data_IF_888127857597
#
_entry.id   IF_888127857597
#
_cell.length_a   1.000
_cell.length_b   1.000
_cell.length_c   1.000
_cell.angle_alpha   90.00
_cell.angle_beta   90.00
_cell.angle_gamma   90.00
#
_symmetry.space_group_name_H-M   'P 1'
#
loop_
_entity.id
_entity.type
_entity.pdbx_description
1 polymer ?
#
# COMPACT_ATOMS: atom_id res chain seq x y z
N UNK A 1 -13.06 15.24 1.06
CA UNK A 1 -12.99 16.15 2.34
C UNK A 1 -13.19 16.01 3.61
N UNK A 2 -11.80 15.44 3.99
CA UNK A 2 -11.34 15.63 5.20
C UNK A 2 -11.45 16.00 6.12
N UNK A 3 -11.58 16.29 7.51
CA UNK A 3 -11.69 17.14 8.71
C UNK A 3 -10.67 18.07 8.64
N UNK A 4 -10.99 18.88 7.19
CA UNK A 4 -9.73 20.41 6.83
C UNK A 4 -10.79 21.25 7.27
N UNK A 5 -10.34 22.19 7.83
CA UNK A 5 -11.00 22.95 9.09
C UNK A 5 -11.68 23.07 10.06
N UNK A 6 -11.66 22.24 10.94
CA UNK A 6 -11.38 22.62 12.48
C UNK A 6 -10.97 22.82 13.25
N UNK A 7 -9.47 24.23 12.32
CA UNK A 7 -9.22 24.37 13.92
C UNK A 7 -9.78 25.38 14.46
N UNK A 8 -10.54 24.71 15.86
CA UNK A 8 -11.16 25.82 16.10
C UNK A 8 -10.18 26.89 16.87
N UNK A 9 -10.37 28.09 16.22
CA UNK A 9 -9.98 29.48 17.11
C UNK A 9 -10.36 29.30 18.65
N UNK A 10 -9.44 28.73 19.12
CA UNK A 10 -10.04 28.90 20.34
C UNK A 10 -9.67 30.10 21.08
N UNK A 11 -10.21 30.56 21.20
CA UNK A 11 -10.30 31.86 21.76
C UNK A 11 -9.53 32.20 22.32
N UNK A 12 -8.07 32.31 22.81
CA UNK A 12 -6.91 32.64 23.51
C UNK A 12 -7.90 34.15 24.58
N UNK A 13 -8.66 34.11 25.50
CA UNK A 13 -9.08 35.26 26.25
C UNK A 13 -7.86 35.33 26.68
N UNK A 14 -7.72 36.94 26.25
CA UNK A 14 -6.09 37.90 26.77
C UNK A 14 -6.30 38.51 27.67
N UNK A 15 -6.45 38.20 28.76
CA UNK A 15 -6.42 38.77 29.99
C UNK A 15 -5.12 39.70 30.50
N UNK A 16 -5.21 40.99 29.89
CA UNK A 16 -4.81 42.47 30.34
C UNK A 16 -3.38 41.95 30.90
N UNK A 17 -2.72 41.23 30.49
CA UNK A 17 -1.14 41.40 31.67
C UNK A 17 -0.12 41.72 30.28
N UNK A 18 0.15 43.24 30.01
CA UNK A 18 1.43 43.83 29.58
C UNK A 18 1.39 43.10 28.05
N UNK A 19 1.61 43.89 27.00
CA UNK A 19 2.29 43.40 25.55
C UNK A 19 3.85 42.93 25.53
N UNK A 20 3.95 41.60 26.60
CA UNK A 20 4.77 40.85 25.98
C UNK A 20 4.83 40.31 24.02
N UNK A 21 5.69 40.86 23.83
CA UNK A 21 5.65 39.98 22.33
C UNK A 21 5.76 38.33 21.97
N UNK A 22 4.76 37.71 22.12
CA UNK A 22 4.71 36.24 21.89
C UNK A 22 4.75 36.04 20.75
N UNK A 23 5.90 35.50 20.70
CA UNK A 23 6.68 34.94 19.58
C UNK A 23 5.59 34.10 19.17
N UNK A 24 5.29 33.14 19.79
CA UNK A 24 4.68 31.40 19.20
C UNK A 24 2.98 32.26 18.53
N UNK A 25 2.32 33.50 19.08
CA UNK A 25 1.20 33.95 18.61
C UNK A 25 1.34 34.66 17.00
N UNK A 26 2.80 35.15 16.73
CA UNK A 26 2.99 35.72 15.37
C UNK A 26 3.66 34.31 14.35
N UNK A 27 4.67 33.24 14.81
CA UNK A 27 4.52 32.31 14.07
C UNK A 27 2.69 31.29 14.18
N UNK A 28 2.50 31.28 14.75
CA UNK A 28 0.73 30.94 14.69
C UNK A 28 0.21 31.55 13.49
N UNK A 29 0.37 32.59 13.49
CA UNK A 29 -0.51 33.77 12.52
C UNK A 29 0.08 33.31 10.96
N UNK A 30 1.37 33.08 11.02
CA UNK A 30 2.18 33.15 9.71
C UNK A 30 2.01 31.87 9.37
N UNK A 31 1.52 30.60 10.44
CA UNK A 31 1.48 29.66 9.26
C UNK A 31 -0.16 29.17 9.42
N UNK A 32 -1.02 29.77 9.52
CA UNK A 32 -2.65 29.67 9.26
C UNK A 32 -2.62 30.03 7.77
N UNK A 33 -1.95 31.74 7.62
CA UNK A 33 -1.53 32.66 6.16
C UNK A 33 -1.19 31.27 4.99
N UNK A 34 0.00 30.58 5.67
CA UNK A 34 0.49 29.46 4.74
C UNK A 34 -0.33 28.38 4.18
N UNK A 35 -1.15 28.17 5.34
CA UNK A 35 -2.52 27.01 5.04
C UNK A 35 -3.74 27.71 4.36
N UNK A 36 -3.80 28.67 4.07
CA UNK A 36 -5.07 29.56 3.61
C UNK A 36 -4.27 29.83 2.06
N UNK A 37 -3.01 30.19 1.74
CA UNK A 37 -2.38 30.30 0.29
C UNK A 37 -2.10 28.71 -0.09
N UNK A 38 -2.13 27.58 0.68
CA UNK A 38 -1.63 25.95 0.32
C UNK A 38 -0.34 26.03 0.02
N UNK A 39 0.82 26.80 0.83
CA UNK A 39 1.96 26.68 0.86
C UNK A 39 2.35 25.57 1.35
N UNK A 40 2.46 24.24 1.29
CA UNK A 40 2.84 22.66 2.47
C UNK A 40 4.23 23.44 3.35
N UNK A 41 5.28 23.87 2.08
CA UNK A 41 6.47 23.90 2.84
C UNK A 41 6.42 24.74 3.82
N UNK A 42 6.03 26.21 3.75
CA UNK A 42 5.84 27.41 4.88
C UNK A 42 5.11 26.90 6.13
N UNK A 43 3.86 26.24 5.81
CA UNK A 43 2.73 25.51 6.58
C UNK A 43 3.97 24.67 7.59
N UNK A 44 4.45 24.01 7.29
CA UNK A 44 5.08 22.85 8.18
C UNK A 44 6.43 24.17 9.24
N UNK A 45 6.97 24.86 8.16
CA UNK A 45 8.20 25.46 8.87
C UNK A 45 7.48 26.35 9.71
N UNK A 46 6.04 26.99 9.50
CA UNK A 46 5.58 27.80 10.97
C UNK A 46 4.88 27.26 11.83
N UNK A 47 4.17 25.64 11.55
CA UNK A 47 3.61 24.90 12.72
C UNK A 47 4.88 24.69 13.66
N UNK A 48 6.36 24.39 12.89
CA UNK A 48 7.23 24.38 13.78
C UNK A 48 7.55 25.53 14.86
N UNK A 49 7.96 26.45 14.02
CA UNK A 49 8.16 27.98 14.53
C UNK A 49 7.63 28.51 16.01
N UNK A 50 6.16 27.79 15.50
CA UNK A 50 5.27 28.11 16.81
C UNK A 50 5.03 27.58 17.75
N UNK A 51 5.38 25.99 17.54
CA UNK A 51 5.59 24.99 18.91
C UNK A 51 6.83 25.23 19.12
N UNK A 52 8.17 25.92 18.76
CA UNK A 52 9.69 25.58 19.49
C UNK A 52 9.21 27.38 20.47
N UNK A 53 8.91 28.39 19.69
CA UNK A 53 8.37 29.19 20.58
C UNK A 53 7.48 28.86 21.88
N UNK A 54 6.48 28.48 21.51
CA UNK A 54 5.87 28.00 22.59
C UNK A 54 5.93 27.12 23.74
N UNK A 55 7.09 26.37 23.46
CA UNK A 55 7.87 25.61 24.18
C UNK A 55 8.92 26.31 25.14
N UNK A 56 9.69 27.68 24.64
CA UNK A 56 10.48 28.57 25.19
C UNK A 56 9.73 29.37 25.93
N UNK A 57 8.37 29.78 25.44
CA UNK A 57 7.80 30.95 26.22
C UNK A 57 6.67 30.27 27.37
N UNK A 58 5.96 29.35 27.55
CA UNK A 58 5.15 29.05 28.03
C UNK A 58 5.33 27.39 28.13
N UNK A 59 6.17 26.77 28.17
CA UNK A 59 7.00 25.72 28.72
C UNK A 59 5.56 24.79 28.80
N UNK A 60 5.24 23.99 29.98
CA UNK A 60 3.99 22.68 29.91
C UNK A 60 2.54 23.58 30.36
N UNK A 61 2.48 24.12 28.82
CA UNK A 61 1.14 24.94 28.19
C UNK A 61 -0.23 24.29 27.52
N UNK A 62 -1.01 24.79 27.64
CA UNK A 62 -2.22 23.87 26.98
C UNK A 62 -1.75 24.08 25.39
N UNK A 63 -1.52 25.23 25.20
CA UNK A 63 -1.23 25.97 23.78
C UNK A 63 -0.19 25.46 23.12
N UNK A 64 1.47 24.96 24.23
CA UNK A 64 2.04 24.64 23.90
C UNK A 64 1.81 22.66 23.21
N UNK A 65 0.94 22.12 23.91
CA UNK A 65 0.42 20.84 23.54
C UNK A 65 -0.06 20.88 21.93
N UNK A 66 -1.21 21.87 21.80
CA UNK A 66 -2.21 22.38 21.02
C UNK A 66 -1.03 22.84 19.66
N UNK A 67 -0.16 23.28 19.62
CA UNK A 67 1.34 23.69 18.79
C UNK A 67 1.92 22.41 17.81
N UNK A 68 2.17 21.55 19.65
CA UNK A 68 2.82 20.51 19.19
C UNK A 68 1.80 19.79 18.49
N UNK A 69 0.53 19.59 18.12
CA UNK A 69 -0.13 18.78 17.36
C UNK A 69 -0.52 19.62 16.18
N UNK A 70 -0.32 20.82 16.15
CA UNK A 70 -0.36 21.39 14.48
C UNK A 70 0.92 20.59 14.06
N UNK A 71 2.03 21.02 14.67
CA UNK A 71 3.65 20.35 14.09
C UNK A 71 3.28 19.25 13.28
N UNK A 72 3.09 18.18 15.09
CA UNK A 72 2.74 16.36 14.46
C UNK A 72 1.77 16.36 13.34
N UNK A 73 0.79 16.95 12.97
CA UNK A 73 -0.29 16.49 12.14
C UNK A 73 0.31 16.93 10.43
N UNK A 74 1.07 17.81 10.55
CA UNK A 74 1.09 18.27 9.51
C UNK A 74 2.82 17.43 8.67
N UNK A 75 3.51 16.71 9.89
CA UNK A 75 4.52 16.23 9.38
C UNK A 75 4.79 14.65 9.32
N UNK A 76 3.48 14.25 10.18
CA UNK A 76 3.66 12.64 10.72
C UNK A 76 3.42 11.61 9.37
N UNK A 77 2.71 12.04 8.39
CA UNK A 77 2.47 11.24 7.19
C UNK A 77 3.66 11.49 6.19
N UNK A 78 4.37 12.54 6.07
CA UNK A 78 5.22 13.00 5.16
C UNK A 78 6.75 12.76 5.45
N UNK A 79 6.50 12.72 6.71
CA UNK A 79 8.49 12.21 7.67
C UNK A 79 7.54 12.18 8.64
N UNK A 80 7.83 10.57 9.02
CA UNK A 80 7.08 10.59 10.61
C UNK A 80 8.57 10.48 11.49
N UNK A 81 9.67 10.59 10.62
CA UNK A 81 10.99 10.48 11.82
C UNK A 81 11.29 12.04 12.50
N UNK A 82 10.94 13.20 11.16
CA UNK A 82 10.30 14.57 11.77
C UNK A 82 9.84 14.58 12.82
N UNK A 83 8.63 13.32 12.69
CA UNK A 83 7.54 14.19 13.68
C UNK A 83 7.41 13.11 14.81
N UNK A 84 8.68 12.76 14.93
CA UNK A 84 8.98 11.69 16.31
C UNK A 84 8.69 12.63 17.99
N UNK A 85 9.56 13.57 18.00
CA UNK A 85 9.92 14.61 18.84
C UNK A 85 8.28 15.22 19.39
N UNK A 86 7.72 15.78 18.31
CA UNK A 86 6.48 16.73 18.60
C UNK A 86 5.53 15.64 18.76
N UNK A 87 5.25 14.28 18.52
CA UNK A 87 4.32 13.14 19.00
C UNK A 87 4.62 13.11 20.58
N UNK A 88 6.09 12.60 20.64
CA UNK A 88 6.34 12.30 22.21
C UNK A 88 5.79 13.53 22.99
N UNK A 89 5.98 14.89 22.47
CA UNK A 89 5.83 16.43 23.40
C UNK A 89 4.58 16.38 23.64
N UNK A 90 3.77 16.22 22.46
CA UNK A 90 2.21 16.39 22.25
C UNK A 90 1.34 14.99 23.48
N UNK A 91 2.13 13.76 23.18
CA UNK A 91 1.83 12.63 24.36
C UNK A 91 1.84 13.20 25.66
N UNK A 92 3.07 13.64 26.02
CA UNK A 92 3.69 14.05 27.42
C UNK A 92 2.86 14.92 28.13
N UNK A 93 2.39 15.79 27.12
CA UNK A 93 1.44 17.11 27.95
C UNK A 93 -0.35 16.55 27.61
N UNK A 94 -0.21 15.74 26.93
CA UNK A 94 -1.92 15.25 27.16
C UNK A 94 -2.53 14.07 27.92
N UNK A 95 -1.21 13.34 28.55
CA UNK A 95 -1.10 12.66 30.10
C UNK A 95 -1.39 13.48 30.89
N UNK A 96 -0.85 14.98 30.77
CA UNK A 96 -1.36 15.83 31.99
C UNK A 96 -2.45 16.45 32.07
N UNK A 97 -3.55 16.34 30.90
CA UNK A 97 -4.62 16.46 30.61
C UNK A 97 -4.60 17.48 29.64
N UNK A 98 -3.65 17.81 29.02
CA UNK A 98 -3.36 19.57 28.30
C UNK A 98 -3.61 19.43 26.80
N UNK A 99 -4.37 20.07 26.25
CA UNK A 99 -4.74 20.07 24.55
C UNK A 99 -5.16 18.80 24.27
N UNK A 100 -6.32 18.48 24.98
CA UNK A 100 -7.03 17.11 24.56
C UNK A 100 -8.20 17.79 23.69
N UNK A 101 -8.29 18.92 23.38
CA UNK A 101 -9.48 19.95 22.31
C UNK A 101 -9.37 18.76 21.03
N UNK A 102 -7.95 18.96 20.23
CA UNK A 102 -7.86 18.57 19.09
C UNK A 102 -7.40 17.03 19.24
N UNK A 103 -7.26 16.25 19.92
CA UNK A 103 -6.57 14.78 19.78
C UNK A 103 -7.21 14.58 21.30
N UNK A 104 -7.61 13.08 21.18
CA UNK A 104 -7.84 12.53 22.38
C UNK A 104 -5.88 11.53 22.42
N UNK A 105 -6.33 11.56 23.98
CA UNK A 105 -4.64 10.59 24.43
C UNK A 105 -4.82 9.46 23.57
N UNK A 106 -5.51 8.31 22.85
CA UNK A 106 -5.45 7.19 22.82
C UNK A 106 -4.75 7.62 20.92
N UNK A 107 -5.23 9.11 20.52
CA UNK A 107 -4.67 9.46 19.03
C UNK A 107 -3.22 9.41 19.81
N UNK A 108 -3.01 10.35 20.18
CA UNK A 108 -1.71 10.80 20.63
C UNK A 108 -0.73 9.69 21.00
N UNK A 109 -0.99 8.70 21.56
CA UNK A 109 -0.46 7.55 21.73
C UNK A 109 -0.34 6.69 20.58
N UNK A 110 -0.96 6.69 19.52
CA UNK A 110 -0.64 6.41 18.27
C UNK A 110 0.21 6.97 17.48
N UNK A 111 -0.08 8.15 17.51
CA UNK A 111 0.86 9.07 16.48
C UNK A 111 2.25 8.91 16.96
N UNK A 112 2.29 8.73 18.53
CA UNK A 112 4.03 8.55 19.10
C UNK A 112 4.23 7.23 18.70
N UNK A 113 3.94 6.34 18.45
CA UNK A 113 3.91 5.18 18.46
C UNK A 113 4.39 4.62 16.86
N UNK A 114 3.66 5.12 16.26
CA UNK A 114 3.78 4.96 14.45
C UNK A 114 5.48 5.72 14.53
N UNK A 115 5.62 7.26 14.35
CA UNK A 115 6.71 7.74 14.78
C UNK A 115 7.81 6.80 15.13
N UNK A 116 7.72 6.69 16.37
CA UNK A 116 8.91 5.66 17.14
C UNK A 116 9.28 4.47 15.98
N UNK A 117 8.14 3.81 15.59
CA UNK A 117 7.97 2.41 15.01
C UNK A 117 9.02 2.80 13.74
N UNK A 118 8.60 4.00 13.00
CA UNK A 118 9.27 4.23 11.50
C UNK A 118 10.47 4.88 11.43
N UNK A 119 10.69 5.16 12.48
CA UNK A 119 12.07 6.24 12.70
C UNK A 119 13.26 4.75 13.46
N UNK A 120 12.40 3.53 14.19
CA UNK A 120 13.38 2.77 14.30
C UNK A 120 12.51 1.65 14.03
N UNK A 121 12.75 1.21 12.76
CA UNK A 121 12.03 -0.80 12.70
C UNK A 121 12.14 -1.60 13.21
N UNK A 122 13.47 -1.79 13.48
CA UNK A 122 14.35 -2.64 14.04
C UNK A 122 14.24 -3.11 15.61
N UNK A 123 13.37 -2.13 16.15
CA UNK A 123 13.06 -2.17 17.51
C UNK A 123 11.87 -2.48 17.81
N UNK A 124 12.12 -3.37 18.47
CA UNK A 124 11.13 -4.95 18.82
C UNK A 124 9.64 -3.84 19.57
N UNK A 125 10.26 -3.54 20.73
CA UNK A 125 9.92 -2.12 21.58
C UNK A 125 8.47 -1.48 21.06
N UNK A 126 8.85 -1.12 19.93
CA UNK A 126 8.52 0.01 19.38
C UNK A 126 7.61 -0.42 18.69
N UNK A 127 7.51 -1.39 17.96
CA UNK A 127 6.67 -2.55 17.05
C UNK A 127 5.28 -2.87 17.84
N UNK A 128 6.10 -3.24 19.03
CA UNK A 128 5.01 -3.50 20.39
C UNK A 128 3.91 -2.43 20.71
N UNK A 129 4.49 -1.44 20.68
CA UNK A 129 3.85 -0.32 21.29
C UNK A 129 2.48 0.27 20.09
N UNK A 130 3.30 0.26 18.72
CA UNK A 130 2.34 0.65 17.62
C UNK A 130 1.29 -0.34 17.97
N UNK A 131 1.50 -1.50 17.70
CA UNK A 131 0.50 -3.07 17.81
C UNK A 131 -0.52 -2.65 19.07
N UNK A 132 -0.17 -2.37 20.01
CA UNK A 132 -0.55 -2.16 21.70
C UNK A 132 -1.91 -0.81 21.07
N UNK A 133 -1.07 0.05 20.68
CA UNK A 133 -1.73 1.12 20.29
C UNK A 133 -3.06 1.42 19.30
N UNK A 134 -2.96 0.59 18.27
CA UNK A 134 -4.09 0.05 17.10
C UNK A 134 -4.89 -0.59 17.62
N UNK A 135 -4.50 -1.60 18.85
CA UNK A 135 -5.37 -2.33 19.47
C UNK A 135 -6.52 -1.35 20.25
N UNK A 136 -5.88 -0.47 21.21
CA UNK A 136 -6.94 0.38 21.61
C UNK A 136 -7.84 1.54 21.34
N UNK A 137 -7.12 1.54 19.75
CA UNK A 137 -7.89 2.47 19.31
C UNK A 137 -9.11 2.40 18.91
N UNK A 138 -10.34 3.72 19.15
CA UNK A 138 -11.69 3.26 19.06
C UNK A 138 -11.76 3.11 17.93
N UNK A 139 -13.26 2.40 17.40
CA UNK A 139 -13.43 2.45 15.60
C UNK A 139 -14.05 3.56 15.71
N UNK A 140 -13.48 4.82 14.81
CA UNK A 140 -14.23 6.04 14.79
C UNK A 140 -14.69 6.41 12.95
N UNK A 141 -15.44 6.78 12.27
CA UNK A 141 -15.25 6.94 10.86
C UNK A 141 -14.02 8.09 10.89
N UNK A 142 -13.98 8.71 11.35
CA UNK A 142 -13.42 10.10 11.22
C UNK A 142 -11.37 9.74 10.80
N UNK A 143 -11.06 8.75 11.61
CA UNK A 143 -9.96 8.68 11.66
C UNK A 143 -9.36 7.02 11.02
N UNK A 144 -10.10 5.87 10.49
CA UNK A 144 -9.78 5.04 9.35
C UNK A 144 -8.86 5.62 8.19
N UNK A 145 -8.85 6.52 8.00
CA UNK A 145 -7.96 7.43 6.76
C UNK A 145 -6.57 7.15 7.86
N UNK A 146 -6.25 7.81 8.95
CA UNK A 146 -4.81 8.13 9.50
C UNK A 146 -4.66 6.78 10.23
N UNK A 147 -5.16 5.55 10.25
CA UNK A 147 -4.86 4.61 10.80
C UNK A 147 -4.50 3.78 9.00
N UNK A 148 -5.42 3.53 8.33
CA UNK A 148 -5.06 2.99 7.06
C UNK A 148 -3.29 3.54 6.57
N UNK A 149 -3.28 4.91 6.88
CA UNK A 149 -2.42 5.40 5.66
C UNK A 149 -0.96 5.50 7.13
N UNK A 150 -1.01 4.77 8.41
CA UNK A 150 0.01 4.28 9.25
C UNK A 150 0.20 2.81 8.95
N UNK A 151 -0.82 2.22 8.57
CA UNK A 151 -0.58 0.70 8.22
C UNK A 151 -0.07 0.50 6.83
N UNK A 152 -0.40 1.45 5.96
CA UNK A 152 0.44 1.34 4.68
C UNK A 152 1.47 1.66 4.42
N UNK A 153 2.09 2.74 4.89
CA UNK A 153 3.57 2.83 5.60
C UNK A 153 4.50 2.18 6.30
N UNK A 154 3.29 1.78 7.61
CA UNK A 154 4.40 0.12 8.56
C UNK A 154 4.53 -1.01 7.49
N UNK A 155 3.56 -1.16 6.48
CA UNK A 155 3.93 -2.14 5.79
C UNK A 155 4.99 -1.78 5.01
N UNK A 156 4.85 -0.33 3.73
CA UNK A 156 5.90 -0.33 3.00
C UNK A 156 7.30 -0.22 3.67
N UNK A 157 7.72 0.04 4.81
CA UNK A 157 8.96 0.35 5.59
C UNK A 157 9.18 -1.14 5.58
N UNK A 158 8.32 -1.49 6.49
CA UNK A 158 8.93 -3.25 6.85
C UNK A 158 9.49 -3.77 5.52
N UNK A 159 8.69 -3.58 4.68
CA UNK A 159 9.14 -4.33 3.33
C UNK A 159 10.45 -3.75 2.73
N UNK A 160 10.65 -2.31 3.09
CA UNK A 160 12.16 -1.46 3.11
C UNK A 160 12.69 -2.56 3.76
N UNK A 161 12.54 -2.36 5.31
CA UNK A 161 13.79 -3.12 6.59
C UNK A 161 13.77 -4.21 6.41
N UNK A 162 13.43 -5.14 5.26
CA UNK A 162 12.83 -6.81 5.31
C UNK A 162 11.99 -7.31 6.61
N UNK A 163 11.61 -6.69 7.12
CA UNK A 163 10.89 -7.26 8.70
C UNK A 163 9.52 -7.46 8.07
N UNK A 164 9.10 -8.58 7.15
CA UNK A 164 8.15 -9.06 6.78
C UNK A 164 6.95 -9.17 8.47
N UNK A 165 7.19 -9.85 9.16
CA UNK A 165 6.65 -10.47 10.40
C UNK A 165 6.12 -9.01 11.27
N UNK A 166 6.67 -7.95 11.24
CA UNK A 166 5.97 -6.60 11.15
C UNK A 166 4.86 -6.80 10.33
N UNK A 167 4.97 -6.68 9.10
CA UNK A 167 3.83 -6.31 7.72
C UNK A 167 2.30 -7.07 8.12
N UNK A 168 2.99 -8.96 8.33
CA UNK A 168 2.06 -9.80 8.92
C UNK A 168 1.43 -9.23 10.08
N UNK A 169 1.85 -8.91 11.06
CA UNK A 169 1.32 -8.55 12.38
C UNK A 169 0.20 -7.34 12.33
N UNK A 170 0.82 -6.66 11.57
CA UNK A 170 -0.15 -5.06 11.37
C UNK A 170 -1.14 -5.40 10.57
N UNK A 171 -1.16 -6.09 9.25
CA UNK A 171 -2.12 -6.52 8.41
C UNK A 171 -2.84 -7.39 9.33
N UNK A 172 -3.08 -8.39 9.99
CA UNK A 172 -3.83 -9.55 10.72
C UNK A 172 -4.28 -8.32 12.02
N UNK A 173 -3.89 -7.61 12.61
CA UNK A 173 -4.54 -6.80 13.66
C UNK A 173 -5.60 -5.83 12.56
N UNK A 174 -5.17 -5.30 11.56
CA UNK A 174 -5.91 -4.19 10.67
C UNK A 174 -6.86 -4.79 10.29
N UNK A 175 -6.78 -6.17 9.62
CA UNK A 175 -7.97 -6.81 8.96
C UNK A 175 -9.30 -7.26 9.94
N UNK A 176 -9.20 -7.25 11.56
CA UNK A 176 -9.51 -7.53 12.74
C UNK A 176 -10.40 -6.34 12.92
N UNK A 177 -9.36 -5.43 13.18
CA UNK A 177 -10.29 -4.03 13.38
C UNK A 177 -11.08 -3.36 12.67
N UNK A 178 -10.83 -3.45 11.14
CA UNK A 178 -11.72 -2.99 10.32
C UNK A 178 -13.24 -4.17 9.99
N UNK A 179 -13.27 -5.09 10.20
CA UNK A 179 -14.51 -5.97 10.38
C UNK A 179 -15.33 -5.36 11.19
N UNK A 180 -14.86 -4.75 11.93
CA UNK A 180 -15.39 -3.97 13.23
C UNK A 180 -16.33 -2.47 12.66
N UNK A 181 -15.58 -2.20 11.80
CA UNK A 181 -15.61 -0.47 11.45
C UNK A 181 -16.95 -0.39 10.03
N UNK A 182 -18.09 -0.18 10.19
CA UNK A 182 -18.57 0.00 9.14
C UNK A 182 -18.63 0.79 8.23
N UNK A 183 -19.06 0.97 6.90
CA UNK A 183 -18.21 1.91 6.26
C UNK A 183 -17.11 1.87 5.30
N UNK A 184 -16.38 0.87 5.83
CA UNK A 184 -15.19 0.56 4.68
C UNK A 184 -14.84 -0.08 3.24
N UNK A 185 -14.61 0.91 1.94
CA UNK A 185 -15.27 0.77 1.09
C UNK A 185 -14.31 -1.25 0.70
N UNK A 186 -15.03 -2.05 -0.04
CA UNK A 186 -14.47 -2.83 -1.08
C UNK A 186 -13.08 -3.05 -1.42
N UNK A 187 -13.03 -1.77 -2.22
CA UNK A 187 -11.47 -1.50 -2.47
C UNK A 187 -10.33 -1.17 -1.25
N UNK A 188 -10.82 -0.29 -0.35
CA UNK A 188 -9.95 -0.39 0.78
C UNK A 188 -9.73 -1.97 1.79
N UNK A 189 -10.87 -2.88 2.12
CA UNK A 189 -11.27 -4.06 2.69
C UNK A 189 -9.70 -4.91 1.50
N UNK A 190 -9.85 -5.02 0.28
CA UNK A 190 -9.19 -5.69 -0.77
C UNK A 190 -7.64 -5.21 -0.93
N UNK A 191 -7.30 -3.93 -0.24
CA UNK A 191 -6.18 -3.53 -0.04
C UNK A 191 -5.05 -4.05 1.05
N UNK A 192 -6.34 -4.18 1.96
CA UNK A 192 -5.24 -4.20 3.23
C UNK A 192 -5.37 -6.45 2.89
N UNK A 193 -6.18 -6.91 2.78
CA UNK A 193 -5.76 -8.52 2.36
C UNK A 193 -4.69 -8.71 1.23
N UNK A 194 -4.87 -7.77 0.30
CA UNK A 194 -3.41 -7.95 -0.68
C UNK A 194 -1.96 -7.64 0.20
N UNK A 195 -2.22 -6.68 1.20
CA UNK A 195 -0.91 -6.06 2.07
C UNK A 195 -0.37 -7.53 2.94
N UNK A 196 -1.21 -7.88 3.35
CA UNK A 196 -1.24 -9.55 4.29
C UNK A 196 -0.72 -10.81 3.30
N UNK A 197 -1.20 -11.17 2.48
CA UNK A 197 -1.14 -12.11 1.72
C UNK A 197 0.76 -11.34 0.80
N UNK A 198 0.45 -10.34 0.57
CA UNK A 198 2.21 -10.09 0.48
C UNK A 198 3.38 -10.21 1.26
N UNK A 199 2.92 -10.16 2.54
CA UNK A 199 3.57 -10.09 3.70
C UNK A 199 3.75 -11.64 4.05
N UNK A 200 3.32 -11.95 3.61
CA UNK A 200 3.29 -13.73 3.62
C UNK A 200 4.45 -14.20 2.43
N UNK A 201 3.99 -13.89 1.86
CA UNK A 201 4.77 -13.91 0.26
C UNK A 201 5.95 -14.00 0.28
N UNK A 202 6.13 -12.85 1.02
CA UNK A 202 7.85 -12.44 1.02
C UNK A 202 8.54 -12.16 2.39
N UNK A 203 7.78 -13.05 3.34
CA UNK A 203 8.21 -13.28 4.43
C UNK A 203 9.49 -14.63 4.53
N UNK A 204 9.40 -15.08 2.99
CA UNK A 204 11.05 -16.19 2.91
C UNK A 204 12.35 -15.43 3.14
N UNK A 205 12.14 -13.88 2.26
CA UNK A 205 13.29 -13.48 2.09
C UNK A 205 14.43 -13.29 3.02
N UNK A 206 14.48 -13.88 4.28
CA UNK A 206 15.66 -14.06 5.05
C UNK A 206 17.02 -14.96 4.73
N UNK A 207 16.42 -15.62 3.42
CA UNK A 207 17.98 -16.31 2.82
C UNK A 207 17.20 -16.79 1.48
N UNK A 208 16.99 -15.79 0.45
CA UNK A 208 16.90 -16.05 -1.03
C UNK A 208 18.79 -15.03 -1.11
N UNK A 209 19.31 -15.11 -0.98
CA UNK A 209 21.02 -14.96 -1.23
C UNK A 209 21.35 -16.50 -1.62
N UNK A 210 21.48 -16.38 -3.07
CA UNK A 210 21.78 -17.55 -3.97
C UNK A 210 22.84 -18.32 -3.36
N UNK A 211 23.90 -18.06 -2.53
CA UNK A 211 25.17 -18.73 -2.40
C UNK A 211 24.99 -19.94 -1.35
N UNK A 212 23.42 -19.99 -1.19
CA UNK A 212 23.49 -21.17 -0.06
C UNK A 212 22.51 -22.23 0.38
N UNK A 213 21.86 -22.37 -0.75
CA UNK A 213 20.81 -23.30 -1.34
C UNK A 213 21.25 -24.89 -0.67
N UNK A 214 21.84 -24.94 0.27
CA UNK A 214 22.52 -26.27 0.84
C UNK A 214 21.01 -27.32 1.21
N UNK A 215 20.80 -28.20 0.35
CA UNK A 215 19.59 -29.08 0.19
C UNK A 215 19.28 -29.82 1.22
N UNK A 216 20.09 -28.88 3.09
CA UNK A 216 19.22 -29.91 4.17
C UNK A 216 18.04 -28.84 4.98
N UNK A 217 16.95 -28.21 4.63
CA UNK A 217 16.17 -27.53 5.24
C UNK A 217 15.12 -27.48 4.55
N UNK A 218 14.26 -28.97 4.85
CA UNK A 218 13.17 -29.34 3.74
C UNK A 218 11.99 -29.17 5.12
N UNK A 219 12.21 -29.06 6.60
CA UNK A 219 11.22 -28.36 7.44
C UNK A 219 11.01 -27.39 6.85
N UNK A 220 11.77 -26.52 6.54
CA UNK A 220 11.17 -25.03 6.64
C UNK A 220 10.48 -24.72 4.76
N UNK A 221 10.68 -25.64 3.81
CA UNK A 221 9.35 -25.26 3.26
C UNK A 221 8.14 -26.00 3.34
N UNK A 222 8.18 -26.68 3.97
CA UNK A 222 6.31 -26.93 4.93
C UNK A 222 5.31 -25.64 5.27
N UNK A 223 6.06 -25.15 6.13
CA UNK A 223 6.00 -23.62 6.75
C UNK A 223 5.38 -22.63 5.73
N UNK A 224 6.43 -22.96 4.61
CA UNK A 224 6.27 -21.42 3.74
C UNK A 224 5.01 -22.20 2.73
N UNK A 225 4.88 -23.06 1.95
CA UNK A 225 3.77 -23.63 1.25
C UNK A 225 2.43 -23.47 2.07
N UNK A 226 2.29 -23.98 3.63
CA UNK A 226 1.51 -23.33 3.91
C UNK A 226 0.82 -21.74 4.01
N UNK A 227 2.07 -21.05 3.62
CA UNK A 227 1.91 -19.69 4.06
C UNK A 227 1.63 -18.91 2.53
N UNK A 228 1.98 -19.93 1.39
CA UNK A 228 1.85 -19.28 0.40
C UNK A 228 0.34 -19.36 0.10
N UNK A 229 -0.27 -20.65 0.78
CA UNK A 229 -1.84 -20.78 -0.06
C UNK A 229 -2.71 -20.03 0.93
N UNK A 230 -2.00 -19.93 2.28
CA UNK A 230 -2.86 -18.44 3.01
C UNK A 230 -3.02 -17.10 2.08
N UNK A 231 -1.72 -16.73 1.46
CA UNK A 231 -1.57 -15.90 1.06
C UNK A 231 -2.74 -15.70 -0.26
N UNK A 232 -2.66 -17.07 -0.78
CA UNK A 232 -3.16 -16.86 -2.32
C UNK A 232 -5.03 -17.19 -1.61
N UNK A 233 -5.15 -17.55 -0.59
CA UNK A 233 -6.72 -17.31 0.38
C UNK A 233 -7.04 -15.81 0.49
N UNK A 234 -6.27 -15.38 0.87
CA UNK A 234 -6.26 -13.71 0.74
C UNK A 234 -6.03 -13.02 0.05
N UNK A 235 -5.49 -13.60 -1.30
CA UNK A 235 -5.57 -12.21 -2.83
C UNK A 235 -7.30 -12.69 -3.46
N UNK A 236 -7.55 -14.35 -3.15
CA UNK A 236 -8.77 -14.75 -3.84
C UNK A 236 -10.16 -13.58 -2.65
N UNK A 237 -10.39 -13.65 -1.90
CA UNK A 237 -10.97 -12.99 -0.98
C UNK A 237 -10.68 -11.20 -1.62
N UNK A 238 -10.18 -10.78 -1.81
CA UNK A 238 -9.93 -9.64 -2.07
C UNK A 238 -9.96 -9.29 -3.70
N UNK A 239 -9.72 -10.39 -4.07
CA UNK A 239 -9.86 -10.07 -5.51
C UNK A 239 -11.70 -10.45 -5.69
N UNK A 240 -12.54 -11.00 -4.91
CA UNK A 240 -13.51 -10.80 -4.78
C UNK A 240 -14.76 -9.63 -4.33
N UNK A 241 -13.75 -8.90 -3.88
CA UNK A 241 -14.30 -7.97 -3.46
C UNK A 241 -14.66 -6.75 -4.57
N UNK A 242 -13.78 -6.74 -5.80
CA UNK A 242 -13.97 -5.97 -6.87
C UNK A 242 -15.05 -6.43 -7.69
N UNK A 243 -15.90 -5.38 -8.57
CA UNK A 243 -16.45 -5.29 -9.23
C UNK A 243 -16.07 -6.17 -10.65
N UNK A 244 -17.11 -6.91 -11.10
CA UNK A 244 -16.56 -7.28 -12.99
C UNK A 244 -16.34 -6.18 -13.26
N UNK A 245 -15.16 -5.74 -13.89
CA UNK A 245 -14.50 -4.40 -14.80
C UNK A 245 -14.71 -5.15 -16.15
N UNK A 246 -14.98 -3.99 -16.69
CA UNK A 246 -15.63 -3.69 -18.59
C UNK A 246 -14.24 -3.06 -18.91
N UNK A 247 -13.75 -1.96 -18.32
CA UNK A 247 -12.84 -1.23 -19.29
C UNK A 247 -11.27 -1.22 -18.27
N UNK A 248 -10.37 -0.92 -18.53
CA UNK A 248 -9.12 -0.64 -17.81
C UNK A 248 -9.29 0.80 -17.29
N UNK A 249 -9.43 1.33 -18.14
CA UNK A 249 -9.77 3.13 -17.02
C UNK A 249 -10.48 3.08 -15.86
N UNK A 250 -11.14 2.01 -15.77
CA UNK A 250 -12.58 1.84 -14.59
C UNK A 250 -11.92 0.62 -13.71
N UNK A 251 -10.91 0.31 -13.99
CA UNK A 251 -10.31 -0.91 -12.65
C UNK A 251 -9.56 -0.34 -11.95
N UNK A 252 -10.15 -0.82 -10.28
CA UNK A 252 -9.21 -0.39 -9.01
C UNK A 252 -7.76 -0.46 -9.49
N UNK A 253 -6.62 0.58 -8.65
CA UNK A 253 -5.44 0.33 -8.80
C UNK A 253 -5.05 -0.83 -7.13
N UNK A 254 -5.71 -0.79 -6.30
CA UNK A 254 -5.55 -2.23 -5.59
C UNK A 254 -5.77 -3.93 -6.40
N UNK A 255 -7.28 -3.60 -7.35
CA UNK A 255 -7.46 -4.91 -7.76
C UNK A 255 -6.03 -5.44 -8.60
N UNK A 256 -5.36 -4.08 -9.47
CA UNK A 256 -4.32 -4.18 -10.04
C UNK A 256 -3.40 -5.17 -9.06
N UNK A 257 -2.59 -4.52 -8.15
CA UNK A 257 -1.86 -5.14 -7.10
C UNK A 257 -2.19 -6.59 -6.87
N UNK A 258 -3.72 -6.42 -6.23
CA UNK A 258 -3.87 -8.18 -5.94
C UNK A 258 -3.69 -9.29 -6.53
N UNK A 259 -4.01 -8.93 -8.53
CA UNK A 259 -3.59 -9.83 -9.51
C UNK A 259 -2.08 -10.30 -9.68
N UNK A 260 -1.35 -9.28 -9.22
CA UNK A 260 0.05 -9.21 -9.76
C UNK A 260 0.60 -9.90 -8.26
N UNK A 261 0.11 -9.27 -7.65
CA UNK A 261 0.82 -10.36 -6.24
C UNK A 261 0.19 -11.66 -6.35
N UNK A 262 -1.16 -12.40 -6.74
CA UNK A 262 -1.43 -13.48 -6.86
C UNK A 262 -0.49 -14.09 -7.86
N UNK A 263 -0.69 -13.24 -9.16
CA UNK A 263 1.04 -13.93 -10.27
C UNK A 263 2.37 -14.11 -9.86
N UNK A 264 2.62 -13.37 -8.63
CA UNK A 264 3.89 -13.87 -7.86
C UNK A 264 3.50 -15.05 -6.86
N UNK A 265 2.40 -15.29 -6.61
CA UNK A 265 2.25 -16.47 -5.40
C UNK A 265 2.25 -17.36 -6.73
N UNK A 266 1.54 -17.64 -7.65
CA UNK A 266 1.41 -18.71 -8.61
C UNK A 266 3.40 -18.54 -9.04
N UNK A 267 3.96 -17.40 -9.80
CA UNK A 267 5.21 -18.33 -9.99
C UNK A 267 6.06 -18.87 -8.91
N UNK A 268 6.34 -18.36 -7.61
CA UNK A 268 7.12 -18.95 -6.65
C UNK A 268 6.55 -20.37 -6.45
N UNK A 269 5.47 -21.06 -6.69
CA UNK A 269 4.95 -22.02 -6.51
C UNK A 269 5.32 -22.97 -7.61
N UNK A 270 5.11 -22.35 -8.21
CA UNK A 270 5.77 -23.30 -9.59
C UNK A 270 6.99 -23.09 -9.68
N UNK A 271 7.94 -22.22 -9.09
CA UNK A 271 9.42 -22.33 -9.11
C UNK A 271 9.79 -23.73 -7.82
N UNK A 272 9.16 -23.82 -7.20
CA UNK A 272 9.41 -25.23 -6.26
C UNK A 272 9.31 -26.27 -6.36
N UNK A 273 8.59 -26.43 -7.37
CA UNK A 273 8.26 -27.86 -8.12
C UNK A 273 7.41 -28.09 -7.23
N UNK A 274 6.26 -27.36 -6.52
CA UNK A 274 5.44 -27.42 -5.77
C UNK A 274 4.02 -27.82 -6.73
N UNK A 275 3.09 -29.02 -6.43
CA UNK A 275 1.81 -29.23 -7.04
C UNK A 275 1.17 -28.28 -6.75
N UNK A 276 1.54 -27.21 -7.52
CA UNK A 276 -0.21 -26.25 -7.36
C UNK A 276 -1.48 -27.12 -7.52
N UNK A 277 -2.09 -27.56 -6.37
CA UNK A 277 -3.43 -28.04 -6.09
C UNK A 277 -4.19 -27.88 -7.77
N UNK A 278 -4.92 -29.12 -8.31
CA UNK A 278 -5.26 -28.94 -9.38
C UNK A 278 -7.02 -27.74 -9.30
N UNK A 279 -7.39 -27.59 -8.20
CA UNK A 279 -8.65 -26.85 -7.80
C UNK A 279 -7.75 -25.23 -7.57
N UNK A 280 -6.35 -24.76 -7.23
CA UNK A 280 -5.88 -23.47 -7.40
C UNK A 280 -5.48 -23.46 -8.48
N UNK A 281 -5.06 -24.29 -9.80
CA UNK A 281 -4.75 -23.71 -10.97
C UNK A 281 -6.13 -23.34 -11.37
N UNK A 282 -6.50 -22.24 -11.55
CA UNK A 282 -7.56 -21.56 -12.17
C UNK A 282 -7.90 -22.26 -13.47
N UNK A 283 -8.67 -22.67 -13.78
CA UNK A 283 -8.94 -23.60 -15.00
C UNK A 283 -8.59 -23.24 -16.23
N UNK A 284 -7.20 -23.89 -16.16
CA UNK A 284 -6.34 -23.47 -17.51
C UNK A 284 -4.98 -24.00 -16.87
N UNK A 285 -4.37 -24.93 -17.62
CA UNK A 285 -2.61 -24.94 -18.33
C UNK A 285 -1.60 -25.55 -17.96
N UNK A 286 -1.35 -26.64 -17.93
CA UNK A 286 0.43 -26.98 -17.58
C UNK A 286 1.23 -26.49 -18.66
N UNK A 287 1.68 -25.31 -18.30
CA UNK A 287 3.44 -25.06 -19.15
C UNK A 287 3.79 -23.71 -19.50
N UNK A 288 4.44 -23.14 -18.69
CA UNK A 288 5.59 -21.77 -19.26
C UNK A 288 4.72 -21.05 -18.67
N UNK A 289 3.37 -20.69 -19.18
CA UNK A 289 3.12 -19.10 -18.82
C UNK A 289 1.80 -19.09 -18.78
N UNK A 290 1.14 -18.97 -17.75
CA UNK A 290 -0.60 -18.53 -17.74
C UNK A 290 -0.82 -17.44 -17.97
N UNK A 291 -1.34 -17.57 -19.37
CA UNK A 291 -2.11 -16.64 -19.97
C UNK A 291 -3.25 -16.80 -20.08
N UNK A 292 -4.49 -16.17 -19.36
CA UNK A 292 -5.97 -16.16 -19.89
C UNK A 292 -6.61 -15.20 -19.55
N UNK A 293 -6.72 -14.26 -20.70
CA UNK A 293 -7.69 -13.00 -20.66
C UNK A 293 -8.90 -13.09 -20.90
N UNK A 294 -9.46 -14.14 -20.46
CA UNK A 294 -11.32 -14.37 -20.60
C UNK A 294 -12.07 -13.18 -19.57
N UNK A 295 -11.81 -12.35 -20.62
CA UNK A 295 -12.74 -10.74 -20.67
C UNK A 295 -13.85 -11.30 -21.30
N UNK A 296 -14.92 -11.35 -20.64
CA UNK A 296 -16.17 -11.17 -21.20
C UNK A 296 -16.50 -9.69 -21.56
N UNK A 297 -17.13 -9.62 -22.54
CA UNK A 297 -17.28 -8.11 -22.90
C UNK A 297 -18.99 -8.34 -23.31
N UNK A 298 -19.79 -7.13 -23.06
CA UNK A 298 -21.16 -6.96 -23.41
C UNK A 298 -20.88 -6.42 -25.38
N UNK A 299 -21.61 -7.44 -25.99
CA UNK A 299 -21.43 -6.65 -27.16
C UNK A 299 -22.63 -6.05 -28.12
N UNK A 300 -22.71 -5.53 -28.99
CA UNK A 300 -23.67 -4.60 -29.52
C UNK A 300 -25.14 -5.08 -29.44
N UNK A 301 -25.58 -6.36 -28.99
CA UNK A 301 -26.74 -6.82 -28.88
C UNK A 301 -26.93 -6.99 -27.19
N UNK A 302 -26.24 -6.18 -26.52
CA UNK A 302 -26.39 -6.77 -24.92
C UNK A 302 -26.05 -8.11 -24.57
N UNK A 303 -25.11 -8.82 -25.27
CA UNK A 303 -25.05 -10.39 -24.89
C UNK A 303 -23.57 -10.28 -24.45
N UNK A 304 -22.97 -11.25 -23.76
CA UNK A 304 -21.89 -11.42 -22.71
C UNK A 304 -21.23 -11.94 -24.25
N UNK A 305 -20.18 -11.58 -24.77
CA UNK A 305 -18.78 -12.16 -25.47
C UNK A 305 -17.72 -12.41 -25.06
N UNK A 306 -17.34 -14.03 -24.99
CA UNK A 306 -15.83 -14.25 -24.77
C UNK A 306 -15.11 -13.72 -25.96
N UNK A 307 -14.23 -12.84 -25.33
CA UNK A 307 -12.87 -12.18 -26.22
C UNK A 307 -11.91 -13.31 -26.04
N UNK A 308 -11.33 -14.40 -27.27
CA UNK A 308 -10.49 -15.21 -26.75
C UNK A 308 -9.65 -14.62 -28.32
N UNK A 309 -8.16 -14.19 -27.72
CA UNK A 309 -7.59 -14.11 -28.76
C UNK A 309 -6.17 -14.63 -29.40
N UNK A 310 -6.59 -15.20 -30.30
CA UNK A 310 -5.60 -16.40 -31.02
C UNK A 310 -4.44 -15.16 -31.53
N UNK A 311 -3.05 -15.99 -31.26
CA UNK A 311 -1.71 -14.83 -30.99
C UNK A 311 -1.07 -15.60 -32.87
N UNK A 312 -1.09 -14.50 -33.81
CA UNK A 312 -0.06 -14.89 -34.70
C UNK A 312 1.81 -15.11 -34.39
N UNK A 313 2.09 -14.14 -33.64
CA UNK A 313 3.14 -13.90 -32.87
C UNK A 313 3.35 -13.46 -31.38
N UNK A 314 3.96 -13.72 -30.44
CA UNK A 314 3.66 -13.53 -29.50
C UNK A 314 5.05 -14.06 -28.47
N UNK A 315 5.89 -14.20 -28.96
CA UNK A 315 7.14 -14.02 -28.32
C UNK A 315 8.17 -13.22 -27.16
N UNK A 316 8.18 -13.59 -26.19
CA UNK A 316 8.29 -13.36 -24.79
C UNK A 316 9.73 -13.42 -24.17
N UNK A 317 11.04 -12.80 -23.82
CA UNK A 317 11.89 -13.42 -23.25
C UNK A 317 12.08 -12.60 -21.71
N UNK A 318 12.53 -13.64 -21.06
CA UNK A 318 13.00 -13.23 -19.58
C UNK A 318 13.83 -12.32 -19.13
N UNK A 319 13.80 -10.97 -18.93
CA UNK A 319 14.92 -10.02 -18.61
C UNK A 319 16.39 -10.35 -18.29
N UNK A 320 17.32 -10.74 -19.26
CA UNK A 320 18.80 -11.35 -18.59
C UNK A 320 19.37 -10.73 -17.30
N UNK A 321 18.99 -9.46 -16.74
CA UNK A 321 19.48 -9.07 -15.60
C UNK A 321 18.43 -9.67 -14.41
N UNK A 322 17.49 -9.87 -14.53
CA UNK A 322 16.63 -10.39 -13.70
C UNK A 322 16.61 -11.96 -13.26
N UNK A 323 16.87 -12.45 -14.63
CA UNK A 323 17.20 -13.98 -14.26
C UNK A 323 18.42 -14.68 -13.69
N UNK A 324 19.39 -13.12 -14.27
CA UNK A 324 20.97 -13.64 -13.86
C UNK A 324 20.99 -13.41 -12.26
N UNK A 325 20.27 -12.73 -11.70
CA UNK A 325 19.53 -11.99 -9.84
C UNK A 325 18.91 -13.11 -9.59
N UNK A 326 18.16 -14.08 -10.16
CA UNK A 326 17.61 -15.21 -9.86
C UNK A 326 15.98 -14.55 -9.21
N UNK A 327 15.32 -13.29 -9.45
CA UNK A 327 13.90 -12.61 -9.50
C UNK A 327 12.95 -13.70 -9.80
N UNK A 328 12.00 -13.62 -9.07
CA UNK A 328 10.53 -14.30 -9.58
C UNK A 328 9.60 -13.29 -8.81
N UNK A 329 8.65 -12.74 -9.81
CA UNK A 329 7.56 -11.79 -10.33
C UNK A 329 6.85 -12.00 -11.05
N UNK A 330 5.68 -10.77 -11.15
CA UNK A 330 4.94 -10.62 -12.07
C UNK A 330 4.31 -9.71 -12.49
N UNK A 331 3.96 -9.45 -13.53
CA UNK A 331 3.52 -7.94 -14.16
C UNK A 331 2.07 -8.00 -14.99
N UNK A 332 1.32 -6.79 -14.32
CA UNK A 332 -0.13 -6.68 -15.27
C UNK A 332 0.34 -5.75 -16.34
N UNK A 333 -0.53 -6.21 -17.69
CA UNK A 333 -0.43 -5.71 -18.42
C UNK A 333 -1.62 -5.30 -18.58
N UNK A 334 -2.14 -3.79 -19.50
CA UNK A 334 -3.51 -3.16 -19.94
C UNK A 334 -2.77 -2.94 -21.75
N UNK A 335 -4.05 -3.42 -22.60
CA UNK A 335 -3.56 -3.30 -23.60
C UNK A 335 -4.38 -3.12 -24.99
N UNK A 336 -4.63 -2.56 -25.94
CA UNK A 336 -5.29 -2.92 -27.22
C UNK A 336 -5.49 -3.48 -28.38
N UNK A 337 -5.87 -3.70 -29.39
CA UNK A 337 -5.70 -4.65 -30.50
C UNK A 337 -6.21 -3.23 -31.45
N UNK A 338 -5.07 -3.36 -32.92
CA UNK A 338 -5.85 -2.43 -33.67
C UNK A 338 -6.40 -3.44 -34.98
N UNK A 339 -7.32 -3.11 -35.95
CA UNK A 339 -7.93 -3.74 -36.60
C UNK A 339 -7.04 -4.76 -37.29
N UNK A 340 -5.85 -4.79 -37.60
CA UNK A 340 -4.56 -5.83 -38.13
C UNK A 340 -4.17 -6.77 -37.36
N UNK A 341 -4.71 -6.68 -35.90
CA UNK A 341 -4.37 -7.52 -34.49
C UNK A 341 -3.35 -6.81 -34.18
N UNK A 342 -2.24 -5.65 -33.92
CA UNK A 342 -1.29 -4.93 -33.62
C UNK A 342 -1.26 -4.63 -31.77
N UNK A 343 -0.95 -4.69 -31.20
CA UNK A 343 -0.89 -4.47 -29.69
C UNK A 343 -0.71 -3.04 -30.04
N UNK A 344 -1.28 -2.19 -29.43
CA UNK A 344 -1.44 -0.58 -28.90
C UNK A 344 -1.70 -0.53 -27.74
N UNK A 345 -0.81 0.65 -27.51
CA UNK A 345 -0.90 1.18 -26.70
C UNK A 345 -1.13 0.66 -25.03
N UNK A 346 0.30 -0.63 -25.20
CA UNK A 346 0.41 -1.37 -23.77
C UNK A 346 0.76 -0.37 -22.73
N UNK A 347 0.43 -1.22 -21.49
CA UNK A 347 0.59 -0.40 -19.90
C UNK A 347 0.49 -1.10 -18.82
N UNK A 348 1.95 -0.73 -18.24
CA UNK A 348 1.96 -1.21 -17.08
C UNK A 348 0.80 -0.97 -16.03
N UNK A 349 0.08 -1.92 -15.38
CA UNK A 349 -1.01 -1.71 -14.38
C UNK A 349 -0.49 -1.84 -13.15
N UNK A 350 0.45 -3.42 -12.98
CA UNK A 350 1.32 -3.45 -11.86
C UNK A 350 1.81 -4.12 -12.32
N UNK A 351 3.73 -4.41 -11.28
CA UNK A 351 4.45 -4.81 -11.41
C UNK A 351 5.31 -5.43 -10.03
N UNK A 352 5.57 -6.46 -9.69
CA UNK A 352 5.97 -7.07 -8.67
C UNK A 352 7.11 -7.55 -8.97
N UNK A 353 9.00 -7.66 -8.06
CA UNK A 353 8.87 -6.27 -8.03
C UNK A 353 9.13 -5.26 -8.92
N UNK A 354 8.58 -4.01 -8.59
CA UNK A 354 8.71 -2.95 -9.48
C UNK A 354 10.06 -2.57 -10.40
N UNK A 355 9.56 -1.94 -11.46
CA UNK A 355 10.67 -1.63 -12.44
C UNK A 355 11.55 -2.91 -12.69
N UNK A 356 11.95 -4.07 -13.28
CA UNK A 356 12.28 -4.83 -13.04
C UNK A 356 12.30 -6.11 -14.44
N UNK A 357 10.99 -6.02 -14.71
CA UNK A 357 10.49 -6.61 -15.78
C UNK A 357 9.57 -5.98 -16.98
N UNK A 358 9.14 -4.62 -16.30
CA UNK A 358 7.90 -3.93 -17.37
C UNK A 358 8.86 -3.33 -18.77
N UNK A 359 10.22 -2.89 -18.51
CA UNK A 359 10.60 -2.33 -19.92
C UNK A 359 11.34 -3.42 -20.80
N UNK A 360 10.72 -4.53 -20.54
CA UNK A 360 11.09 -5.57 -21.51
C UNK A 360 10.54 -6.41 -22.31
N UNK A 361 9.03 -6.64 -20.95
CA UNK A 361 7.40 -6.59 -22.04
C UNK A 361 7.19 -5.74 -22.64
N UNK A 362 7.25 -4.02 -22.24
CA UNK A 362 6.74 -3.11 -23.06
C UNK A 362 7.52 -2.91 -24.60
N UNK A 363 9.10 -3.64 -24.52
CA UNK A 363 9.31 -3.49 -25.73
C UNK A 363 9.10 -4.46 -26.80
N UNK A 364 8.85 -5.24 -25.92
CA UNK A 364 8.77 -6.97 -26.77
C UNK A 364 6.94 -7.10 -27.50
N UNK A 365 5.88 -6.84 -26.81
CA UNK A 365 4.82 -6.32 -27.19
C UNK A 365 4.81 -5.56 -27.67
N UNK A 366 5.66 -4.60 -28.53
CA UNK A 366 5.62 -3.88 -29.75
C UNK A 366 4.92 -5.03 -31.19
N UNK A 367 5.99 -5.78 -30.91
CA UNK A 367 6.15 -6.52 -32.04
C UNK A 367 5.46 -8.01 -31.91
N UNK A 368 4.13 -7.91 -30.89
CA UNK A 368 3.20 -8.94 -30.32
C UNK A 368 2.00 -8.52 -31.98
N UNK A 369 1.13 -9.89 -32.63
CA UNK A 369 0.33 -9.33 -33.70
C UNK A 369 -0.73 -10.89 -33.09
N UNK A 370 -1.89 -10.77 -33.63
CA UNK A 370 -2.89 -11.54 -33.09
C UNK A 370 -3.88 -11.48 -34.34
N UNK A 371 -4.41 -12.82 -34.64
CA UNK A 371 -5.34 -12.94 -35.66
C UNK A 371 -6.85 -12.12 -35.82
N UNK A 372 -6.68 -10.69 -35.58
CA UNK A 372 -7.69 -9.96 -35.49
C UNK A 372 -9.11 -10.13 -36.43
N UNK A 373 -8.70 -11.01 -37.81
CA UNK A 373 -10.01 -10.94 -39.09
C UNK A 373 -10.87 -11.60 -38.60
N UNK A 374 -11.22 -12.34 -37.26
CA UNK A 374 -12.04 -12.97 -36.40
C UNK A 374 -12.49 -12.16 -35.01
N UNK A 375 -11.76 -11.26 -34.93
CA UNK A 375 -12.32 -10.46 -33.46
C UNK A 375 -13.96 -9.83 -33.48
N UNK A 376 -14.36 -9.78 -33.24
CA UNK A 376 -15.34 -8.69 -32.84
C UNK A 376 -14.79 -7.32 -32.36
N UNK A 377 -15.13 -6.52 -33.10
CA UNK A 377 -14.91 -4.84 -32.65
C UNK A 377 -14.70 -4.51 -31.47
N UNK A 378 -15.59 -4.68 -30.69
CA UNK A 378 -16.05 -4.98 -29.07
C UNK A 378 -14.85 -5.44 -28.37
N UNK A 379 -13.95 -6.85 -28.82
CA UNK A 379 -12.89 -7.13 -27.90
C UNK A 379 -11.26 -6.87 -28.72
N UNK A 380 -11.73 -5.73 -29.71
CA UNK A 380 -10.46 -5.14 -30.32
C UNK A 380 -9.60 -3.76 -28.84
N UNK A 381 -10.80 -3.90 -27.74
CA UNK A 381 -9.98 -2.86 -26.72
C UNK A 381 -10.03 -3.73 -25.05
N UNK A 382 -8.89 -2.98 -23.90
CA UNK A 382 -9.40 -3.28 -22.94
C UNK A 382 -8.89 -4.92 -22.36
N UNK A 383 -7.83 -5.24 -23.26
CA UNK A 383 -7.22 -6.55 -22.91
C UNK A 383 -6.62 -6.27 -21.70
N UNK A 384 -6.31 -7.04 -20.65
CA UNK A 384 -5.42 -7.63 -19.64
C UNK A 384 -4.37 -8.91 -19.90
N UNK A 385 -3.38 -8.77 -19.53
CA UNK A 385 -2.67 -9.71 -19.29
C UNK A 385 -1.60 -9.96 -18.54
N UNK A 386 -1.46 -10.93 -17.98
CA UNK A 386 -0.69 -11.15 -16.63
C UNK A 386 0.89 -12.24 -17.13
N UNK A 387 1.94 -11.83 -17.08
CA UNK A 387 3.16 -12.09 -16.85
C UNK A 387 4.00 -12.83 -15.66
N UNK A 388 3.89 -14.13 -15.57
CA UNK A 388 4.34 -14.71 -14.06
C UNK A 388 5.61 -15.28 -14.76
N UNK A 389 6.73 -14.57 -13.64
CA UNK A 389 8.12 -14.76 -14.10
C UNK A 389 8.44 -16.10 -13.48
N UNK A 390 9.13 -17.22 -13.41
CA UNK A 390 9.68 -18.35 -12.65
C UNK A 390 10.64 -18.85 -12.72
N UNK A 391 11.35 -19.41 -12.10
CA UNK A 391 12.70 -19.98 -12.03
C UNK A 391 12.59 -21.18 -11.91
N UNK A 392 13.32 -22.21 -13.07
CA UNK A 392 13.42 -23.31 -12.72
C UNK A 392 14.27 -23.77 -12.45
N UNK A 393 14.37 -25.00 -11.75
CA UNK A 393 15.72 -25.30 -11.29
C UNK A 393 16.53 -26.31 -11.93
#
# INVERSE_FOLDING_TARGET
MIKALAVLLAAFALSGAAAQDRRHLEEYKAYLAAQQAGDAAATTRYAEAAWRAAETELGGHETTALLAQNYLWEVLLRDPEEAEEAAARALALGEQGLGLGNFTLTELRLADAFAKNVHHLRRRSNREALLAAIETYPPQEALTSVLVSVYDQSIVRAYVADEYGLAYDAATLFERRLAEEPGVSDSRQASILTNRAAALIASRRSRFDSKYYSRTDAKSSAGYEERLADAQILLDAAAALFPKTKRLDEMDPNQHLTRAWNGVAVAIGRSMDYEVPEDWAFEGHRGRFSWDSLMTREGADGAEILCEVSWTKRDMHYPAAAMRDGYIGAVLVGYHLDTDGHVIEPRVLAEIPQEIFSQTILKEMKDWEADAGNLDPACLRDHLTSFNFTMQR
#
